data_IF_491187541033
#
_entry.id   IF_491187541033
#
_cell.length_a   1.000
_cell.length_b   1.000
_cell.length_c   1.000
_cell.angle_alpha   90.00
_cell.angle_beta   90.00
_cell.angle_gamma   90.00
#
_symmetry.space_group_name_H-M   'P 1'
#
loop_
_entity.id
_entity.type
_entity.pdbx_description
1 polymer ?
#
# COMPACT_ATOMS: atom_id res chain seq x y z
N UNK A 1 -0.62 73.55 -23.12
CA UNK A 1 -0.49 73.26 -24.72
C UNK A 1 -1.75 74.43 -24.59
N UNK A 2 -1.07 75.19 -25.70
CA UNK A 2 -1.47 76.65 -25.50
C UNK A 2 -2.87 76.48 -26.84
N UNK A 3 -3.89 76.70 -25.92
CA UNK A 3 -5.35 76.97 -27.22
C UNK A 3 -5.18 78.22 -28.21
N UNK A 4 -5.22 77.50 -29.16
CA UNK A 4 -4.99 78.37 -30.16
C UNK A 4 -6.69 79.30 -30.54
N UNK A 5 -7.31 79.84 -29.48
CA UNK A 5 -8.29 80.44 -29.87
C UNK A 5 -8.50 81.07 -31.52
N UNK A 6 -9.51 80.77 -31.95
CA UNK A 6 -9.78 81.00 -33.12
C UNK A 6 -10.90 81.90 -33.22
N UNK A 7 -10.30 83.17 -33.52
CA UNK A 7 -11.43 84.40 -33.20
C UNK A 7 -12.40 84.46 -34.57
N UNK A 8 -13.25 83.69 -35.04
CA UNK A 8 -14.20 83.96 -36.11
C UNK A 8 -14.36 85.92 -36.39
N UNK A 9 -14.67 86.20 -35.82
CA UNK A 9 -15.23 87.84 -35.87
C UNK A 9 -13.96 88.57 -36.70
N UNK A 10 -12.85 88.13 -36.17
CA UNK A 10 -11.75 88.78 -36.97
C UNK A 10 -11.57 88.12 -38.24
N UNK A 11 -11.49 86.79 -38.16
CA UNK A 11 -11.83 85.96 -39.57
C UNK A 11 -12.72 86.50 -40.70
N UNK A 12 -13.79 86.47 -40.12
CA UNK A 12 -15.06 86.89 -41.07
C UNK A 12 -14.67 88.37 -41.68
N UNK A 13 -14.28 89.53 -40.61
CA UNK A 13 -13.72 90.65 -41.01
C UNK A 13 -12.80 90.96 -41.73
N UNK A 14 -11.89 89.92 -42.13
CA UNK A 14 -10.66 89.78 -42.86
C UNK A 14 -10.95 89.49 -44.17
N UNK A 15 -12.04 88.42 -44.40
CA UNK A 15 -12.74 88.11 -45.44
C UNK A 15 -13.65 88.96 -46.23
N UNK A 16 -14.44 89.48 -45.58
CA UNK A 16 -15.13 90.88 -46.18
C UNK A 16 -14.15 92.33 -46.77
N UNK A 17 -13.70 92.66 -46.06
CA UNK A 17 -12.71 93.82 -46.35
C UNK A 17 -11.39 93.61 -47.04
N UNK A 18 -10.97 92.61 -47.03
CA UNK A 18 -9.63 92.12 -47.57
C UNK A 18 -9.86 90.90 -48.83
N UNK A 19 -10.49 89.76 -48.87
CA UNK A 19 -10.70 89.28 -49.97
C UNK A 19 -12.35 89.45 -50.83
N UNK A 20 -13.12 90.64 -50.22
CA UNK A 20 -14.27 90.83 -51.05
C UNK A 20 -15.60 90.36 -50.80
N UNK A 21 -15.67 89.63 -49.75
CA UNK A 21 -16.33 88.38 -50.12
C UNK A 21 -17.57 89.02 -49.31
N UNK A 22 -19.05 88.78 -49.64
CA UNK A 22 -20.52 89.20 -49.23
C UNK A 22 -20.29 88.89 -47.95
N UNK A 23 -21.55 89.59 -46.53
CA UNK A 23 -21.19 89.53 -45.50
C UNK A 23 -21.62 88.00 -45.26
N UNK A 24 -22.25 87.71 -45.76
CA UNK A 24 -23.06 86.28 -45.64
C UNK A 24 -22.26 84.80 -45.68
N UNK A 25 -21.09 85.31 -47.15
CA UNK A 25 -20.07 84.36 -47.39
C UNK A 25 -19.15 84.34 -46.41
N UNK A 26 -18.40 85.61 -46.08
CA UNK A 26 -17.70 85.61 -44.97
C UNK A 26 -18.01 85.04 -43.64
N UNK A 27 -19.43 85.32 -43.25
CA UNK A 27 -19.66 84.27 -41.85
C UNK A 27 -19.75 83.18 -42.06
N UNK A 28 -20.11 82.48 -43.46
CA UNK A 28 -20.17 81.01 -43.31
C UNK A 28 -19.31 80.46 -43.93
N UNK A 29 -18.04 81.17 -44.38
CA UNK A 29 -16.80 80.59 -44.51
C UNK A 29 -15.96 80.32 -43.25
N UNK A 30 -16.30 81.01 -42.22
CA UNK A 30 -15.79 81.44 -41.24
C UNK A 30 -16.47 80.36 -39.78
N UNK A 31 -17.76 79.92 -40.39
CA UNK A 31 -17.99 79.04 -39.39
C UNK A 31 -17.92 77.76 -39.23
N UNK A 32 -17.86 77.29 -40.90
CA UNK A 32 -17.52 76.13 -41.81
C UNK A 32 -16.10 76.26 -41.47
N UNK A 33 -15.07 77.04 -41.24
CA UNK A 33 -13.81 76.83 -40.83
C UNK A 33 -13.90 76.36 -39.46
N UNK A 34 -14.33 77.22 -38.77
CA UNK A 34 -14.70 77.16 -37.09
C UNK A 34 -14.80 75.40 -36.61
N UNK A 35 -16.08 75.06 -37.90
CA UNK A 35 -16.46 73.88 -37.26
C UNK A 35 -15.51 72.55 -38.01
N UNK A 36 -14.79 72.72 -39.14
CA UNK A 36 -13.73 71.92 -39.61
C UNK A 36 -12.62 71.96 -38.66
N UNK A 37 -12.34 72.83 -37.96
CA UNK A 37 -10.97 72.86 -36.76
C UNK A 37 -12.02 72.33 -35.36
N UNK A 38 -13.09 72.19 -35.10
CA UNK A 38 -13.57 71.89 -33.80
C UNK A 38 -13.63 70.57 -34.00
N UNK A 39 -14.39 69.70 -34.70
CA UNK A 39 -14.50 68.65 -35.18
C UNK A 39 -14.00 67.13 -34.85
N UNK A 40 -12.42 67.12 -34.67
CA UNK A 40 -11.53 66.06 -34.38
C UNK A 40 -10.73 66.35 -33.61
N UNK A 41 -10.35 67.75 -32.47
CA UNK A 41 -9.61 68.09 -31.47
C UNK A 41 -9.92 67.31 -30.33
N UNK A 42 -9.10 66.85 -29.83
CA UNK A 42 -9.70 66.45 -28.32
C UNK A 42 -9.61 67.50 -27.23
N UNK A 43 -10.59 67.57 -26.52
CA UNK A 43 -10.59 68.01 -25.63
C UNK A 43 -10.26 68.13 -24.04
N UNK A 44 -10.77 69.28 -23.03
CA UNK A 44 -9.66 69.24 -21.79
C UNK A 44 -10.56 68.23 -20.91
N UNK A 45 -11.84 67.97 -21.48
CA UNK A 45 -12.88 66.66 -21.29
C UNK A 45 -12.06 65.12 -21.91
N UNK A 46 -11.86 64.78 -22.60
CA UNK A 46 -10.92 63.34 -22.96
C UNK A 46 -9.51 63.72 -22.45
N UNK A 47 -8.95 64.63 -22.09
CA UNK A 47 -7.30 64.79 -21.38
C UNK A 47 -7.85 63.91 -19.91
N UNK A 48 -9.15 64.99 -19.28
CA UNK A 48 -9.21 64.08 -18.24
C UNK A 48 -9.63 63.09 -17.67
N UNK A 49 -10.37 62.23 -18.95
CA UNK A 49 -10.61 60.64 -19.14
C UNK A 49 -9.57 59.84 -19.09
N UNK A 50 -8.63 60.82 -20.01
CA UNK A 50 -7.52 59.83 -19.85
C UNK A 50 -6.43 59.92 -18.69
N UNK A 51 -6.60 61.09 -18.17
CA UNK A 51 -5.53 60.78 -16.84
C UNK A 51 -6.27 59.86 -15.73
N UNK A 52 -7.90 59.89 -16.09
CA UNK A 52 -8.41 58.88 -14.60
C UNK A 52 -8.10 57.54 -14.86
N UNK A 53 -7.71 57.13 -16.93
CA UNK A 53 -7.92 55.78 -17.02
C UNK A 53 -6.42 55.40 -16.61
N UNK A 54 -5.15 56.65 -16.73
CA UNK A 54 -3.74 56.24 -16.15
C UNK A 54 -3.71 55.78 -14.85
N UNK A 55 -4.58 56.61 -14.18
CA UNK A 55 -4.58 56.30 -12.64
C UNK A 55 -5.02 54.90 -12.02
N UNK A 56 -6.15 54.52 -12.37
CA UNK A 56 -7.03 53.50 -12.57
C UNK A 56 -6.00 52.29 -13.13
N UNK A 57 -5.62 52.58 -13.93
CA UNK A 57 -4.58 51.55 -14.36
C UNK A 57 -2.98 51.33 -13.88
N UNK A 58 -3.01 52.20 -13.50
CA UNK A 58 -1.28 52.45 -11.97
C UNK A 58 -2.28 51.85 -10.80
N UNK A 59 -3.35 52.28 -10.08
CA UNK A 59 -3.82 51.17 -9.37
C UNK A 59 -4.01 49.70 -9.30
N UNK A 60 -4.49 49.44 -10.72
CA UNK A 60 -4.83 48.36 -10.77
C UNK A 60 -3.12 47.12 -11.24
N UNK A 61 -2.29 47.79 -11.69
CA UNK A 61 -1.11 47.73 -11.63
C UNK A 61 -0.37 47.33 -9.84
N UNK A 62 -0.43 48.50 -9.14
CA UNK A 62 -0.40 47.73 -7.71
C UNK A 62 -1.12 47.09 -6.84
N UNK A 63 -2.23 46.75 -7.14
CA UNK A 63 -3.21 46.15 -6.75
C UNK A 63 -2.65 43.81 -7.36
N UNK A 64 -2.13 44.34 -8.30
CA UNK A 64 -2.00 42.91 -8.93
C UNK A 64 -0.67 42.69 -8.83
N UNK A 65 0.65 43.57 -8.72
CA UNK A 65 1.56 43.46 -8.02
C UNK A 65 1.52 43.14 -6.27
N UNK A 66 0.39 43.15 -5.68
CA UNK A 66 0.50 43.28 -4.41
C UNK A 66 0.04 41.72 -4.59
N UNK A 67 -1.22 41.26 -4.73
CA UNK A 67 -1.77 40.21 -5.41
C UNK A 67 -0.62 39.27 -5.68
N UNK A 68 0.12 39.23 -6.54
CA UNK A 68 0.84 38.34 -7.18
C UNK A 68 2.20 37.79 -5.80
N UNK A 69 2.72 39.29 -5.80
CA UNK A 69 3.95 38.96 -4.26
C UNK A 69 2.98 37.94 -3.17
N UNK A 70 1.96 38.16 -2.72
CA UNK A 70 1.16 37.55 -1.70
C UNK A 70 1.12 35.89 -2.45
N UNK A 71 0.75 35.46 -3.38
CA UNK A 71 0.28 34.38 -3.97
C UNK A 71 1.52 33.69 -3.71
N UNK A 72 3.05 34.53 -4.30
CA UNK A 72 4.27 33.98 -4.46
C UNK A 72 4.09 33.11 -2.56
N UNK A 73 3.82 33.58 -2.17
CA UNK A 73 4.22 33.75 -0.50
C UNK A 73 3.76 33.17 0.04
N UNK A 74 2.34 32.53 -0.63
CA UNK A 74 1.62 31.54 -0.33
C UNK A 74 2.23 30.34 -0.79
N UNK A 75 2.82 30.50 -1.91
CA UNK A 75 3.14 28.97 -2.61
C UNK A 75 3.80 28.95 -2.06
N UNK A 76 5.36 29.51 -1.45
CA UNK A 76 6.42 29.31 -0.95
C UNK A 76 6.03 28.73 0.54
N UNK A 77 5.02 29.01 0.97
CA UNK A 77 4.50 28.76 2.54
C UNK A 77 4.28 27.19 2.19
N UNK A 78 3.09 27.28 0.93
CA UNK A 78 2.60 25.46 0.79
C UNK A 78 3.91 24.98 0.38
N UNK A 79 5.33 25.07 -0.25
CA UNK A 79 6.13 24.25 -0.56
C UNK A 79 7.02 23.68 1.24
N UNK A 80 7.17 24.68 1.72
CA UNK A 80 7.76 24.42 2.80
C UNK A 80 7.19 23.84 3.89
N UNK A 81 5.39 23.65 3.93
CA UNK A 81 4.40 23.13 4.60
C UNK A 81 5.03 21.32 4.31
N UNK A 82 5.33 21.51 2.57
CA UNK A 82 4.65 20.07 2.15
C UNK A 82 5.88 19.33 2.62
N UNK A 83 7.13 20.12 2.28
CA UNK A 83 8.39 19.34 2.86
C UNK A 83 8.67 18.99 3.90
N UNK A 84 8.03 19.55 4.91
CA UNK A 84 7.96 19.35 6.18
C UNK A 84 7.34 18.00 6.32
N UNK A 85 6.26 17.44 5.97
CA UNK A 85 5.11 16.59 5.91
C UNK A 85 6.07 15.51 5.30
N UNK A 86 6.52 15.71 4.19
CA UNK A 86 6.77 14.43 3.36
C UNK A 86 8.42 13.98 4.49
N UNK A 87 9.10 15.05 4.91
CA UNK A 87 10.25 14.57 5.39
C UNK A 87 9.66 13.84 7.19
N UNK A 88 9.21 14.08 8.18
CA UNK A 88 8.31 13.39 8.64
C UNK A 88 7.61 11.65 8.34
N UNK A 89 6.68 11.98 7.45
CA UNK A 89 6.28 10.56 6.29
C UNK A 89 8.01 9.78 6.02
N UNK A 90 8.92 10.54 6.08
CA UNK A 90 9.56 9.09 5.35
C UNK A 90 10.26 8.81 7.03
N UNK A 91 10.52 10.17 8.21
CA UNK A 91 11.04 9.41 8.96
C UNK A 91 9.98 8.01 9.70
N UNK A 92 8.64 8.57 9.84
CA UNK A 92 8.05 7.77 10.19
C UNK A 92 7.98 6.22 9.78
N UNK A 93 7.88 6.14 8.35
CA UNK A 93 8.09 5.18 7.30
C UNK A 93 8.98 4.16 7.55
N UNK A 94 10.49 4.67 7.73
CA UNK A 94 11.93 4.02 8.29
C UNK A 94 11.61 3.60 9.73
N UNK A 95 10.86 4.47 10.85
CA UNK A 95 10.67 3.82 12.24
C UNK A 95 9.75 2.45 11.86
N UNK A 96 9.23 2.79 11.05
CA UNK A 96 8.04 1.55 11.30
C UNK A 96 8.85 0.07 10.51
N UNK A 97 8.87 0.21 9.46
CA UNK A 97 10.28 -0.58 8.90
C UNK A 97 11.16 -1.29 9.41
N UNK A 98 11.63 -0.49 10.30
CA UNK A 98 12.68 -1.22 11.04
C UNK A 98 11.92 -1.17 12.77
N UNK A 99 11.01 -1.53 13.10
CA UNK A 99 10.32 -1.91 14.07
C UNK A 99 9.81 -3.66 13.89
N UNK A 100 9.22 -3.15 12.06
CA UNK A 100 8.29 -4.43 11.64
C UNK A 100 9.99 -5.74 11.44
N UNK A 101 10.86 -5.10 10.85
CA UNK A 101 11.93 -5.94 11.07
C UNK A 101 12.28 -6.42 12.07
N UNK A 102 12.85 -5.70 13.20
CA UNK A 102 12.74 -6.19 14.54
C UNK A 102 11.98 -7.46 15.40
N UNK A 103 10.47 -7.15 15.08
CA UNK A 103 9.70 -7.94 15.23
C UNK A 103 9.57 -8.85 14.50
N UNK A 104 9.89 -9.31 13.01
CA UNK A 104 10.20 -10.44 12.57
C UNK A 104 11.28 -11.33 12.91
N UNK A 105 12.18 -10.59 13.07
CA UNK A 105 13.66 -11.55 13.62
C UNK A 105 13.16 -11.85 14.96
N UNK A 106 12.23 -11.32 15.60
CA UNK A 106 12.38 -11.64 17.18
C UNK A 106 11.37 -13.16 17.00
N UNK A 107 10.60 -13.36 15.78
CA UNK A 107 9.07 -14.04 15.73
C UNK A 107 10.54 -15.07 15.50
N UNK A 108 10.99 -15.02 14.22
CA UNK A 108 11.88 -16.13 13.28
C UNK A 108 12.49 -16.99 15.29
N UNK A 109 13.11 -16.19 15.96
CA UNK A 109 14.09 -16.55 16.62
C UNK A 109 13.30 -17.80 17.90
N UNK A 110 12.11 -17.07 18.57
CA UNK A 110 11.46 -17.62 19.30
C UNK A 110 10.41 -19.35 18.26
N UNK A 111 10.41 -18.94 17.14
CA UNK A 111 9.61 -20.04 16.16
C UNK A 111 10.98 -21.05 16.01
N UNK A 112 12.04 -20.84 15.92
CA UNK A 112 13.08 -21.62 15.56
C UNK A 112 13.40 -22.59 16.97
N UNK A 113 13.68 -21.43 18.17
CA UNK A 113 13.84 -22.06 19.64
C UNK A 113 12.69 -23.25 19.95
N UNK A 114 11.47 -23.05 19.78
CA UNK A 114 10.45 -23.35 19.70
C UNK A 114 10.30 -25.19 18.88
N UNK A 115 10.89 -24.85 17.46
CA UNK A 115 11.04 -26.14 16.82
C UNK A 115 12.19 -26.87 17.29
N UNK A 116 13.31 -26.38 18.00
CA UNK A 116 13.72 -27.30 18.37
C UNK A 116 14.01 -27.93 19.59
N UNK A 117 12.75 -27.48 20.46
CA UNK A 117 12.19 -27.94 21.48
C UNK A 117 11.55 -29.33 21.15
N UNK A 118 10.47 -28.88 20.08
CA UNK A 118 9.53 -29.86 19.27
C UNK A 118 10.27 -31.30 18.73
N UNK A 119 11.18 -31.17 18.39
CA UNK A 119 12.75 -32.04 17.78
C UNK A 119 12.97 -32.87 18.84
N UNK A 120 13.46 -31.87 19.91
CA UNK A 120 14.15 -33.28 20.97
C UNK A 120 12.97 -33.47 21.67
N UNK A 121 11.72 -33.19 21.80
CA UNK A 121 10.88 -34.13 22.37
C UNK A 121 10.49 -35.33 22.00
N UNK A 122 10.24 -35.07 20.64
CA UNK A 122 10.02 -35.91 19.60
C UNK A 122 10.94 -37.16 19.29
N UNK A 123 12.39 -36.63 19.47
CA UNK A 123 13.40 -37.32 19.68
C UNK A 123 13.33 -38.49 20.42
N UNK A 124 12.58 -37.50 21.97
CA UNK A 124 13.07 -38.61 23.43
C UNK A 124 11.46 -39.73 23.55
N UNK A 125 10.55 -38.92 22.76
CA UNK A 125 9.02 -39.51 22.46
C UNK A 125 9.62 -41.37 21.29
N UNK A 126 10.05 -40.82 20.73
CA UNK A 126 10.29 -42.44 19.68
C UNK A 126 11.57 -42.60 20.45
N UNK A 127 12.06 -42.63 21.56
CA UNK A 127 13.66 -43.47 22.15
C UNK A 127 12.82 -43.97 22.90
N UNK A 128 11.97 -43.73 23.93
CA UNK A 128 11.16 -44.04 24.68
C UNK A 128 10.22 -45.34 24.11
N UNK A 129 9.85 -45.18 22.92
CA UNK A 129 8.69 -46.01 22.49
C UNK A 129 9.46 -47.18 21.20
N UNK A 130 10.98 -47.04 21.27
CA UNK A 130 11.90 -47.98 20.66
C UNK A 130 11.85 -48.97 21.98
N UNK A 131 12.37 -48.45 23.41
CA UNK A 131 13.16 -49.03 24.04
C UNK A 131 11.36 -49.75 24.76
N UNK A 132 10.26 -49.33 25.09
CA UNK A 132 9.29 -50.30 25.37
C UNK A 132 8.55 -50.83 24.48
N UNK A 133 8.67 -50.81 22.59
CA UNK A 133 8.77 -51.87 22.01
C UNK A 133 9.74 -53.01 22.33
N UNK A 134 11.04 -52.75 22.44
CA UNK A 134 11.98 -53.58 22.42
C UNK A 134 11.87 -54.66 24.16
N UNK A 135 11.26 -53.92 24.87
CA UNK A 135 10.96 -54.43 26.23
C UNK A 135 9.29 -55.94 25.94
N UNK A 136 8.30 -55.26 25.34
CA UNK A 136 7.27 -55.77 24.83
C UNK A 136 7.41 -57.14 24.03
N UNK A 137 8.81 -57.40 23.11
CA UNK A 137 8.76 -58.03 22.34
C UNK A 137 9.86 -59.42 23.19
N UNK A 138 10.81 -59.18 23.54
CA UNK A 138 11.50 -59.36 25.08
C UNK A 138 10.60 -60.60 25.92
N UNK A 139 9.51 -59.62 26.31
CA UNK A 139 8.50 -60.21 27.32
C UNK A 139 7.78 -61.36 26.29
N UNK A 140 6.97 -61.19 25.06
CA UNK A 140 6.57 -62.12 24.31
C UNK A 140 7.33 -62.86 24.24
N UNK A 141 8.99 -62.73 23.42
CA UNK A 141 9.27 -63.99 23.29
C UNK A 141 10.09 -64.81 24.52
N UNK A 142 10.05 -64.46 25.68
CA UNK A 142 10.00 -65.58 26.83
C UNK A 142 8.48 -66.01 26.90
N UNK A 143 7.62 -65.44 26.89
CA UNK A 143 6.39 -66.06 27.14
C UNK A 143 6.12 -67.48 25.96
N UNK A 144 6.72 -67.00 25.10
CA UNK A 144 6.81 -67.56 23.87
C UNK A 144 7.54 -69.23 24.02
N UNK A 145 8.89 -69.33 24.48
CA UNK A 145 9.43 -70.31 25.12
C UNK A 145 8.83 -71.03 26.09
N UNK A 146 8.44 -69.98 26.90
CA UNK A 146 7.80 -71.12 28.36
C UNK A 146 6.14 -71.48 27.48
N UNK A 147 5.43 -71.54 26.92
CA UNK A 147 4.25 -72.02 26.27
C UNK A 147 5.02 -73.27 24.76
N UNK A 148 5.72 -73.23 24.90
CA UNK A 148 6.57 -73.99 23.87
C UNK A 148 7.22 -75.25 24.94
N UNK A 149 7.82 -74.81 26.08
CA UNK A 149 8.24 -76.27 27.19
C UNK A 149 6.71 -76.55 27.82
N UNK A 150 6.02 -75.91 28.21
CA UNK A 150 4.72 -76.02 28.47
C UNK A 150 4.12 -77.42 27.07
N UNK A 151 4.28 -77.06 25.89
CA UNK A 151 3.84 -77.69 24.85
C UNK A 151 4.37 -78.90 24.90
N UNK A 152 5.68 -78.68 25.04
CA UNK A 152 6.70 -79.92 24.79
C UNK A 152 6.51 -80.85 26.04
N UNK A 153 5.96 -80.49 26.88
CA UNK A 153 5.90 -81.13 28.24
C UNK A 153 4.77 -82.05 27.91
N UNK A 154 3.84 -81.43 27.96
CA UNK A 154 2.22 -82.28 27.48
C UNK A 154 2.39 -83.37 26.62
N UNK A 155 3.11 -82.94 25.39
CA UNK A 155 2.92 -83.92 23.91
C UNK A 155 4.05 -84.74 24.73
N UNK A 156 5.39 -84.70 25.65
CA UNK A 156 5.61 -85.66 26.11
C UNK A 156 5.16 -86.88 27.13
N UNK A 157 3.95 -86.18 27.82
CA UNK A 157 3.21 -87.11 28.41
C UNK A 157 1.98 -87.92 27.66
N UNK A 158 1.76 -87.14 26.94
CA UNK A 158 0.57 -87.58 25.67
C UNK A 158 1.16 -88.59 25.09
N UNK A 159 2.36 -88.68 24.47
CA UNK A 159 2.99 -90.16 23.86
C UNK A 159 3.20 -90.91 24.72
N UNK A 160 3.86 -90.64 26.27
CA UNK A 160 3.96 -91.95 27.59
C UNK A 160 3.16 -92.53 27.46
N UNK A 161 1.71 -91.69 27.64
CA UNK A 161 0.46 -92.49 28.00
C UNK A 161 -0.16 -93.13 26.48
N UNK A 162 0.34 -93.09 25.18
CA UNK A 162 -0.55 -93.72 24.08
C UNK A 162 0.69 -94.90 24.15
N UNK A 163 1.93 -94.54 23.82
CA UNK A 163 2.71 -96.06 24.20
C UNK A 163 2.50 -97.28 25.35
N UNK A 164 1.99 -96.72 26.48
CA UNK A 164 1.68 -97.13 27.56
C UNK A 164 0.22 -98.03 27.09
N UNK A 165 -0.51 -97.27 26.54
CA UNK A 165 -1.98 -97.72 26.32
C UNK A 165 -1.96 -99.09 25.19
N UNK A 166 -0.69 -98.69 23.79
CA UNK A 166 -0.49 -99.95 23.46
C UNK A 166 0.32 -101.34 23.65
N UNK A 167 0.98 -101.18 24.57
CA UNK A 167 1.73 -101.94 25.32
C UNK A 167 0.39 -102.81 26.01
N UNK A 168 -0.40 -102.28 26.87
CA UNK A 168 -1.69 -103.37 27.44
C UNK A 168 -2.24 -103.96 26.76
N UNK A 169 -2.73 -102.94 25.32
CA UNK A 169 -3.10 -103.71 24.27
C UNK A 169 -3.16 -104.65 23.60
N UNK A 170 -1.36 -104.66 23.89
CA UNK A 170 -0.71 -106.03 22.42
C UNK A 170 -0.68 -107.10 23.57
N UNK A 171 -0.57 -106.79 25.11
CA UNK A 171 -0.69 -107.52 25.63
C UNK A 171 -2.11 -108.48 26.24
N UNK A 172 -3.08 -107.57 26.21
CA UNK A 172 -4.15 -108.26 26.20
C UNK A 172 -4.78 -109.29 25.05
N UNK A 173 -3.94 -108.92 23.71
CA UNK A 173 -4.58 -109.11 22.60
C UNK A 173 -3.78 -110.40 22.68
N UNK A 174 -2.63 -110.82 22.86
CA UNK A 174 -1.91 -112.02 23.19
C UNK A 174 -2.27 -112.79 24.35
N UNK A 175 -3.11 -112.83 25.26
CA UNK A 175 -3.82 -113.53 26.20
C UNK A 175 -5.38 -113.95 25.82
N UNK A 176 -5.90 -112.86 25.01
CA UNK A 176 -7.14 -113.25 24.11
C UNK A 176 -6.74 -113.96 22.98
N UNK A 177 -6.06 -114.32 22.53
CA UNK A 177 -5.45 -115.34 21.17
C UNK A 177 -5.30 -116.64 22.27
N UNK A 178 -4.05 -116.67 23.23
CA UNK A 178 -3.57 -117.79 23.69
C UNK A 178 -5.26 -118.51 24.85
N UNK A 179 -6.55 -117.75 24.54
CA UNK A 179 -7.84 -118.02 25.27
C UNK A 179 -8.13 -119.17 24.22
N UNK A 180 -8.23 -118.07 23.18
CA UNK A 180 -8.75 -118.90 21.52
C UNK A 180 -8.29 -120.41 20.67
N UNK A 181 -6.78 -120.18 20.86
CA UNK A 181 -6.04 -121.47 20.36
C UNK A 181 -6.05 -122.26 21.37
N UNK A 182 -6.56 -122.60 22.57
CA UNK A 182 -6.72 -123.06 23.31
C UNK A 182 -7.96 -123.87 23.27
N UNK A 183 -8.28 -125.19 22.39
CA UNK A 183 -9.55 -125.49 22.52
C UNK A 183 -10.74 -125.48 23.38
#
# INVERSE_FOLDING_TARGET
MTSIAFDTLKFARTLRDRAKMSPEQAEGLSDALLEAIQCDIPTKADLKDVEASIDALRSNGEALRASTKSDIEGVKASIEALRASMKADIEGLKASTKADIEGIKSSIKVDLEGIKASIDALRAAAKSDVEASRASSREAELRLEARMEASKTETIKWVVGLIGFQILAVIGSVIALARILKP
#
